data_IF_152775946514
#
_entry.id   IF_152775946514
#
_cell.length_a   1.000
_cell.length_b   1.000
_cell.length_c   1.000
_cell.angle_alpha   90.00
_cell.angle_beta   90.00
_cell.angle_gamma   90.00
#
_symmetry.space_group_name_H-M   'P 1'
#
loop_
_entity.id
_entity.type
_entity.pdbx_description
1 polymer ?
#
# COMPACT_ATOMS: atom_id res chain seq x y z
N UNK A 1 -6.79 46.13 -20.50
CA UNK A 1 -5.92 46.13 -20.06
C UNK A 1 -5.88 44.69 -19.03
N UNK A 2 -4.89 43.99 -18.94
CA UNK A 2 -5.21 43.15 -18.12
C UNK A 2 -4.40 43.30 -16.37
N UNK A 3 -4.95 42.54 -15.73
CA UNK A 3 -4.44 42.94 -13.92
C UNK A 3 -3.33 41.81 -14.17
N UNK A 4 -2.06 42.53 -13.56
CA UNK A 4 -1.10 41.35 -13.31
C UNK A 4 -1.43 40.80 -12.19
N UNK A 5 -1.79 39.75 -11.36
CA UNK A 5 -1.87 39.00 -10.50
C UNK A 5 -0.41 39.71 -9.76
N UNK A 6 -0.55 40.07 -8.72
CA UNK A 6 0.83 40.48 -7.71
C UNK A 6 0.72 38.82 -6.95
N UNK A 7 1.47 38.25 -7.06
CA UNK A 7 1.80 36.97 -6.24
C UNK A 7 2.70 37.36 -5.09
N UNK A 8 2.52 37.16 -3.60
CA UNK A 8 3.11 37.65 -2.74
C UNK A 8 4.27 37.09 -2.30
N UNK A 9 5.64 37.67 -1.92
CA UNK A 9 6.94 36.89 -1.74
C UNK A 9 6.82 35.48 -0.75
N UNK A 10 5.92 35.75 -0.19
CA UNK A 10 5.63 34.58 0.82
C UNK A 10 5.05 33.20 -0.06
N UNK A 11 4.43 33.21 -1.29
CA UNK A 11 3.78 32.55 -2.00
C UNK A 11 5.49 31.43 -2.85
N UNK A 12 5.53 32.43 -3.41
CA UNK A 12 7.10 32.45 -4.36
C UNK A 12 7.57 31.34 -3.49
N UNK A 13 7.61 31.41 -2.24
CA UNK A 13 8.68 30.98 -1.39
C UNK A 13 7.66 29.60 -0.68
N UNK A 14 6.88 29.22 -0.79
CA UNK A 14 6.52 28.23 -0.83
C UNK A 14 6.60 27.61 -2.02
N UNK A 15 6.17 28.01 -3.20
CA UNK A 15 6.09 26.86 -4.40
C UNK A 15 7.45 26.82 -4.35
N UNK A 16 8.57 27.68 -4.40
CA UNK A 16 10.18 26.97 -4.57
C UNK A 16 10.19 25.98 -3.95
N UNK A 17 9.67 26.00 -1.91
CA UNK A 17 10.28 24.96 -1.60
C UNK A 17 9.12 23.45 -1.43
N UNK A 18 8.22 23.45 -2.90
CA UNK A 18 7.33 22.49 -3.20
C UNK A 18 7.99 21.85 -3.84
N UNK A 19 8.56 22.69 -5.13
CA UNK A 19 9.61 22.20 -6.13
C UNK A 19 10.28 21.51 -5.89
N UNK A 20 11.11 22.43 -4.88
CA UNK A 20 12.60 21.25 -4.35
C UNK A 20 12.53 20.35 -3.71
N UNK A 21 11.34 20.38 -3.06
CA UNK A 21 10.61 18.92 -2.56
C UNK A 21 10.03 18.15 -3.65
N UNK A 22 9.40 18.37 -4.65
CA UNK A 22 9.04 17.78 -5.77
C UNK A 22 10.52 16.83 -6.35
N UNK A 23 11.29 17.15 -6.60
CA UNK A 23 12.64 16.44 -7.04
C UNK A 23 13.14 15.66 -6.28
N UNK A 24 13.20 14.97 -5.83
CA UNK A 24 13.61 13.75 -4.61
C UNK A 24 13.07 12.97 -5.02
N UNK A 25 13.56 11.66 -5.41
CA UNK A 25 12.78 10.50 -6.07
C UNK A 25 12.63 9.94 -4.27
N UNK A 26 11.73 9.56 -4.20
CA UNK A 26 11.86 8.73 -2.78
C UNK A 26 11.50 6.93 -2.72
N UNK A 27 11.02 6.69 -3.97
CA UNK A 27 10.71 5.35 -4.88
C UNK A 27 11.68 4.93 -6.04
N UNK A 28 12.40 4.26 -6.76
CA UNK A 28 13.04 4.01 -7.30
C UNK A 28 13.05 2.46 -7.80
N UNK A 29 12.32 2.27 -8.69
CA UNK A 29 12.63 0.93 -9.40
C UNK A 29 12.69 0.53 -11.27
N UNK A 30 14.21 -0.16 -10.95
CA UNK A 30 15.05 -0.03 -12.11
C UNK A 30 15.14 -1.64 -12.92
N UNK A 31 14.77 -1.89 -13.73
CA UNK A 31 14.98 -3.08 -14.39
C UNK A 31 14.38 -3.96 -13.92
N UNK A 32 13.10 -3.92 -13.28
CA UNK A 32 12.92 -4.88 -12.15
C UNK A 32 11.92 -5.96 -12.88
N UNK A 33 12.39 -7.02 -12.45
CA UNK A 33 11.68 -8.58 -12.97
C UNK A 33 11.40 -9.55 -11.85
N UNK A 34 9.95 -9.93 -12.38
CA UNK A 34 9.99 -10.74 -10.97
C UNK A 34 9.47 -12.49 -11.70
N UNK A 35 10.44 -13.40 -11.21
CA UNK A 35 9.62 -14.45 -12.16
C UNK A 35 9.56 -15.88 -10.53
N UNK A 36 8.12 -16.46 -11.03
CA UNK A 36 7.94 -17.40 -10.35
C UNK A 36 7.87 -18.82 -10.76
N UNK A 37 8.38 -19.99 -10.13
CA UNK A 37 8.41 -21.17 -10.18
C UNK A 37 7.27 -22.36 -9.67
N UNK A 38 6.66 -22.05 -10.88
CA UNK A 38 5.11 -22.89 -10.53
C UNK A 38 5.58 -24.63 -11.21
N UNK A 39 5.10 -25.22 -10.32
CA UNK A 39 5.06 -26.75 -10.66
C UNK A 39 4.31 -26.71 -11.86
N UNK A 40 4.81 -27.44 -12.99
CA UNK A 40 3.78 -28.05 -14.25
C UNK A 40 3.09 -28.69 -13.58
N UNK A 41 2.77 -29.40 -12.63
CA UNK A 41 1.62 -30.92 -11.99
C UNK A 41 1.60 -30.59 -10.30
N UNK A 42 0.09 -30.43 -10.13
CA UNK A 42 -0.32 -30.62 -8.27
C UNK A 42 -0.29 -31.99 -8.03
N UNK A 43 1.26 -31.88 -7.63
CA UNK A 43 1.32 -33.32 -6.68
C UNK A 43 0.95 -33.01 -5.12
N UNK A 44 0.25 -33.84 -5.01
CA UNK A 44 -1.24 -34.05 -3.92
C UNK A 44 -0.20 -34.52 -2.73
N UNK A 45 0.22 -35.56 -3.30
CA UNK A 45 1.58 -36.31 -2.13
C UNK A 45 3.05 -36.23 -1.91
N UNK A 46 3.69 -35.93 -0.80
CA UNK A 46 5.26 -36.29 -0.48
C UNK A 46 5.65 -37.52 -1.31
N UNK A 47 4.65 -38.27 -1.63
CA UNK A 47 4.75 -39.90 -1.72
C UNK A 47 5.46 -39.41 -3.53
N UNK A 48 4.21 -38.55 -3.97
CA UNK A 48 4.18 -38.25 -5.60
C UNK A 48 5.39 -37.22 -5.70
N UNK A 49 5.72 -36.40 -4.83
CA UNK A 49 6.73 -35.90 -4.87
C UNK A 49 8.12 -36.11 -5.04
N UNK A 50 8.38 -37.10 -3.79
CA UNK A 50 9.31 -38.26 -4.28
C UNK A 50 9.64 -38.75 -5.26
N UNK A 51 8.59 -39.45 -5.90
CA UNK A 51 8.92 -40.45 -7.01
C UNK A 51 9.09 -39.36 -8.42
N UNK A 52 8.59 -37.87 -8.43
CA UNK A 52 8.67 -37.45 -9.70
C UNK A 52 9.68 -36.54 -9.92
N UNK A 53 10.28 -36.54 -8.48
CA UNK A 53 12.14 -36.33 -7.99
C UNK A 53 12.98 -37.19 -8.77
N UNK A 54 12.80 -38.32 -8.20
CA UNK A 54 13.90 -39.97 -8.33
C UNK A 54 13.71 -40.07 -10.33
N UNK A 55 12.16 -39.21 -10.65
CA UNK A 55 12.22 -39.62 -11.89
C UNK A 55 12.70 -38.44 -13.13
N UNK A 56 12.96 -37.53 -12.55
CA UNK A 56 13.58 -35.71 -13.09
C UNK A 56 12.35 -35.94 -14.12
N UNK A 57 11.10 -36.16 -13.26
CA UNK A 57 9.90 -35.33 -14.23
C UNK A 57 9.58 -34.11 -13.56
N UNK A 58 9.94 -33.40 -12.52
CA UNK A 58 9.60 -32.26 -12.05
C UNK A 58 10.18 -31.47 -12.57
N UNK A 59 8.81 -30.87 -13.57
CA UNK A 59 8.93 -29.58 -14.52
C UNK A 59 8.53 -28.41 -13.45
N UNK A 60 9.10 -27.24 -13.88
CA UNK A 60 8.76 -26.27 -13.26
C UNK A 60 8.60 -25.18 -14.72
N UNK A 61 7.59 -24.22 -14.35
CA UNK A 61 7.67 -23.57 -15.90
C UNK A 61 7.67 -22.09 -14.66
N UNK A 62 8.00 -21.18 -15.33
CA UNK A 62 8.79 -20.00 -15.44
C UNK A 62 7.14 -19.16 -15.88
N UNK A 63 6.62 -18.51 -14.29
CA UNK A 63 5.98 -17.31 -15.00
C UNK A 63 6.23 -15.86 -14.67
N UNK A 64 6.35 -15.53 -15.66
CA UNK A 64 7.24 -14.25 -15.62
C UNK A 64 5.97 -12.86 -15.59
N UNK A 65 5.79 -12.70 -13.51
CA UNK A 65 4.54 -11.51 -13.41
C UNK A 65 4.78 -10.24 -13.61
N UNK A 66 6.26 -9.73 -13.43
CA UNK A 66 7.06 -8.70 -14.02
C UNK A 66 8.03 -8.85 -14.75
N UNK A 67 8.20 -7.85 -16.09
CA UNK A 67 9.50 -8.06 -17.24
C UNK A 67 9.85 -6.65 -16.91
N UNK A 68 11.04 -6.48 -16.55
CA UNK A 68 11.76 -5.48 -17.21
C UNK A 68 11.00 -3.38 -16.54
N UNK A 69 10.52 -4.06 -15.69
CA UNK A 69 9.93 -2.40 -15.04
C UNK A 69 10.67 -1.82 -14.63
N UNK A 70 10.55 -0.39 -15.14
CA UNK A 70 11.20 0.40 -14.48
C UNK A 70 10.79 2.09 -14.05
N UNK A 71 10.42 2.88 -13.47
CA UNK A 71 9.66 3.91 -13.00
C UNK A 71 10.54 4.60 -11.82
N UNK A 72 10.04 6.07 -11.40
CA UNK A 72 10.57 6.41 -10.10
C UNK A 72 9.21 7.69 -9.85
N UNK A 73 9.25 7.60 -8.38
CA UNK A 73 8.11 8.08 -7.56
C UNK A 73 9.02 9.40 -7.01
N UNK A 74 8.17 10.80 -7.07
CA UNK A 74 8.73 11.48 -6.21
C UNK A 74 8.51 11.92 -4.90
N UNK A 75 8.29 12.47 -4.29
CA UNK A 75 8.14 13.01 -2.76
C UNK A 75 7.18 13.81 -2.82
N UNK A 76 6.18 13.32 -2.22
CA UNK A 76 4.51 14.23 -2.33
C UNK A 76 4.11 13.86 -3.49
N UNK A 77 4.32 12.98 -4.62
CA UNK A 77 3.53 12.16 -5.73
C UNK A 77 2.43 11.46 -4.93
N UNK A 78 1.28 11.35 -5.66
CA UNK A 78 0.21 10.87 -5.92
C UNK A 78 0.00 9.82 -6.92
N UNK A 79 1.14 8.74 -7.06
CA UNK A 79 1.55 7.99 -7.93
C UNK A 79 0.70 6.84 -8.27
N UNK A 80 -0.08 6.39 -9.49
CA UNK A 80 -1.33 5.74 -9.82
C UNK A 80 -0.32 4.59 -10.42
N UNK A 81 -1.17 2.94 -10.21
CA UNK A 81 -0.40 2.06 -10.98
C UNK A 81 -1.74 1.60 -11.60
N UNK A 82 -2.00 1.07 -12.99
CA UNK A 82 -3.10 0.90 -13.31
C UNK A 82 -2.79 0.20 -14.48
N UNK A 83 -3.72 -0.92 -14.56
CA UNK A 83 -3.42 -2.66 -15.86
C UNK A 83 -4.36 -3.29 -15.20
N UNK A 84 -5.30 -4.20 -16.16
CA UNK A 84 -5.59 -5.34 -15.78
C UNK A 84 -5.59 -6.31 -14.75
N UNK A 85 -6.72 -7.18 -14.53
CA UNK A 85 -6.23 -8.09 -13.30
C UNK A 85 -5.08 -9.35 -14.06
N UNK A 86 -4.13 -9.43 -12.82
CA UNK A 86 -3.42 -10.15 -13.33
C UNK A 86 -2.12 -9.58 -14.35
N UNK A 87 -1.96 -8.40 -14.27
CA UNK A 87 -0.58 -7.50 -15.03
C UNK A 87 0.19 -7.48 -14.43
N UNK A 88 0.28 -7.96 -12.79
CA UNK A 88 1.80 -7.67 -12.14
C UNK A 88 1.38 -6.63 -11.12
N UNK A 89 0.37 -5.72 -10.91
CA UNK A 89 0.08 -4.49 -9.73
C UNK A 89 0.31 -4.92 -8.75
N UNK A 90 -0.21 -5.57 -8.10
CA UNK A 90 0.02 -6.31 -6.79
C UNK A 90 1.47 -6.99 -6.41
N UNK A 91 2.07 -7.51 -7.24
CA UNK A 91 3.17 -7.94 -7.41
C UNK A 91 4.48 -7.01 -7.27
N UNK A 92 3.79 -5.91 -7.75
CA UNK A 92 4.78 -4.54 -8.18
C UNK A 92 4.66 -3.90 -7.06
N UNK A 93 3.49 -3.69 -6.29
CA UNK A 93 3.31 -3.07 -4.37
C UNK A 93 3.71 -4.04 -3.74
N UNK A 94 3.50 -5.26 -3.72
CA UNK A 94 4.36 -6.14 -3.16
C UNK A 94 6.31 -5.84 -2.67
N UNK A 95 6.77 -5.71 -4.24
CA UNK A 95 7.98 -5.67 -3.87
C UNK A 95 8.29 -4.44 -3.30
N UNK A 96 7.51 -3.06 -3.69
CA UNK A 96 7.95 -1.69 -3.27
C UNK A 96 7.57 -1.71 -1.70
N UNK A 97 6.97 -2.42 -1.34
CA UNK A 97 6.33 -2.67 0.38
C UNK A 97 7.47 -3.39 1.04
N UNK A 98 8.81 -4.04 0.44
CA UNK A 98 9.53 -4.93 1.22
C UNK A 98 9.05 -5.97 0.87
N UNK A 99 7.98 -6.58 0.71
CA UNK A 99 7.63 -7.77 1.31
C UNK A 99 8.10 -9.01 0.25
N UNK A 100 8.27 -8.59 -0.79
CA UNK A 100 8.72 -9.42 -2.22
C UNK A 100 10.17 -8.84 -2.75
N UNK A 101 11.34 -10.04 -2.58
CA UNK A 101 12.72 -9.59 -3.17
C UNK A 101 12.27 -9.42 -4.98
N UNK A 102 12.79 -8.82 -5.70
CA UNK A 102 12.88 -8.75 -7.03
C UNK A 102 13.84 -10.26 -7.99
N UNK A 103 13.18 -10.75 -8.46
CA UNK A 103 14.32 -11.90 -9.32
C UNK A 103 15.53 -11.04 -9.92
N UNK A 104 14.87 -9.95 -10.53
CA UNK A 104 15.91 -8.79 -11.60
C UNK A 104 15.72 -7.78 -11.26
N UNK A 105 16.93 -6.79 -11.45
CA UNK A 105 16.75 -5.43 -11.02
C UNK A 105 16.66 -5.33 -9.59
N UNK A 106 16.50 -3.85 -9.51
CA UNK A 106 16.85 -3.28 -7.82
C UNK A 106 15.34 -2.27 -7.98
N UNK A 107 14.95 -2.38 -6.19
CA UNK A 107 13.73 -1.44 -5.44
C UNK A 107 14.15 -0.91 -4.91
N UNK A 108 15.03 0.83 -5.02
CA UNK A 108 15.32 1.19 -3.61
C UNK A 108 14.00 2.28 -2.89
N UNK A 109 14.29 2.45 -1.56
CA UNK A 109 13.02 3.24 -1.03
C UNK A 109 13.76 4.22 -0.24
N UNK A 110 13.08 5.12 0.04
CA UNK A 110 13.86 6.05 0.66
C UNK A 110 13.07 6.65 1.98
N UNK A 111 12.73 6.23 3.40
CA UNK A 111 11.69 7.00 4.39
C UNK A 111 10.80 5.23 4.88
N UNK A 112 9.68 5.92 5.86
CA UNK A 112 9.02 5.09 6.27
C UNK A 112 7.73 4.50 5.32
N UNK A 113 7.54 3.15 5.17
CA UNK A 113 5.92 3.17 4.45
C UNK A 113 4.92 2.65 5.13
N UNK A 114 4.08 3.00 5.27
CA UNK A 114 2.34 2.02 5.87
C UNK A 114 2.06 1.66 4.41
N UNK A 115 1.86 0.39 4.72
CA UNK A 115 1.01 -0.75 3.17
C UNK A 115 -0.24 -0.83 3.74
N UNK A 116 -0.99 -0.21 2.87
CA UNK A 116 -2.47 -0.76 3.31
C UNK A 116 -2.56 -2.06 2.56
N UNK A 117 -1.73 -2.87 1.55
CA UNK A 117 -1.94 -3.59 0.98
C UNK A 117 -2.82 -5.24 1.65
N UNK A 118 -2.40 -5.44 2.92
CA UNK A 118 -3.26 -6.29 3.32
C UNK A 118 -3.92 -6.01 5.04
N UNK A 119 -4.59 -4.76 4.59
CA UNK A 119 -5.35 -4.92 5.54
C UNK A 119 -5.84 -5.56 7.02
N UNK A 120 -5.14 -5.54 8.16
CA UNK A 120 -5.67 -6.85 8.99
C UNK A 120 -4.44 -7.65 9.07
N UNK A 121 -3.60 -7.82 8.13
CA UNK A 121 -2.48 -9.12 8.56
C UNK A 121 -1.99 -8.54 10.14
N UNK A 122 -1.61 -9.44 10.77
CA UNK A 122 -1.17 -9.53 12.14
C UNK A 122 -2.15 -9.54 13.10
N UNK A 123 -3.17 -9.53 12.63
CA UNK A 123 -4.35 -9.00 13.58
C UNK A 123 -4.69 -11.02 14.14
N UNK A 124 -4.11 -10.92 15.76
CA UNK A 124 -5.13 -12.42 15.99
C UNK A 124 -6.55 -12.08 16.57
N UNK A 125 -7.42 -13.24 15.77
CA UNK A 125 -9.13 -13.00 15.66
C UNK A 125 -9.08 -13.31 17.28
N UNK A 126 -8.64 -13.93 17.82
CA UNK A 126 -9.03 -14.60 19.07
C UNK A 126 -8.78 -13.48 20.35
N UNK A 127 -8.55 -12.73 20.15
CA UNK A 127 -7.67 -10.92 20.73
C UNK A 127 -8.88 -10.40 20.83
N UNK A 128 -9.00 -9.29 21.71
CA UNK A 128 -10.31 -8.29 21.36
C UNK A 128 -9.51 -7.29 20.74
N UNK A 129 -10.27 -6.11 19.71
CA UNK A 129 -9.88 -5.03 19.42
C UNK A 129 -9.04 -4.29 20.17
N UNK A 130 -9.07 -3.72 21.61
CA UNK A 130 -8.64 -3.20 22.33
C UNK A 130 -6.67 -3.53 22.29
N UNK A 131 -6.91 -5.10 22.19
CA UNK A 131 -5.61 -5.93 22.30
C UNK A 131 -5.14 -5.90 21.02
N UNK A 132 -5.14 -5.95 19.64
CA UNK A 132 -5.01 -6.01 18.30
C UNK A 132 -4.52 -4.51 18.02
N UNK A 133 -5.27 -3.69 18.70
CA UNK A 133 -5.09 -2.34 18.28
C UNK A 133 -3.47 -2.07 18.51
N UNK A 134 -3.07 -2.71 20.02
CA UNK A 134 -1.14 -2.46 20.50
C UNK A 134 -0.86 -3.47 19.98
N UNK A 135 -1.19 -4.51 19.70
CA UNK A 135 -0.41 -5.61 18.49
C UNK A 135 0.11 -5.51 17.35
N UNK A 136 -1.31 -4.66 16.81
CA UNK A 136 -0.36 -4.25 15.59
C UNK A 136 0.34 -3.29 15.56
N UNK A 137 -0.14 -2.35 16.55
CA UNK A 137 0.75 -0.91 16.28
C UNK A 137 2.41 -1.14 16.88
N UNK A 138 2.64 -2.43 17.50
CA UNK A 138 4.23 -3.24 18.26
C UNK A 138 4.81 -3.67 16.71
N UNK A 139 3.67 -4.76 15.87
CA UNK A 139 4.20 -5.11 14.72
C UNK A 139 4.61 -3.94 13.44
N UNK A 140 4.04 -2.92 13.41
CA UNK A 140 4.84 -1.85 12.95
C UNK A 140 5.53 -0.89 13.29
N UNK A 141 5.96 -1.54 14.86
CA UNK A 141 7.52 -0.49 15.37
C UNK A 141 7.24 0.61 16.24
N UNK A 142 5.50 0.78 16.53
CA UNK A 142 5.33 1.96 17.48
C UNK A 142 5.17 1.36 19.32
N UNK A 143 5.69 2.27 19.70
CA UNK A 143 5.93 2.28 21.41
C UNK A 143 4.62 2.10 21.94
N UNK A 144 4.48 1.12 23.04
CA UNK A 144 2.73 1.47 24.07
C UNK A 144 2.56 2.79 24.04
N UNK A 145 3.39 3.99 24.44
CA UNK A 145 2.99 4.85 24.94
C UNK A 145 2.87 5.52 23.59
N UNK A 146 3.16 6.05 22.73
CA UNK A 146 2.63 6.17 21.38
C UNK A 146 1.61 6.09 21.49
N UNK A 147 0.82 4.19 21.00
CA UNK A 147 -0.17 3.81 21.21
C UNK A 147 -1.12 4.17 21.82
N UNK A 148 -1.16 4.38 22.91
CA UNK A 148 -1.50 5.02 24.58
C UNK A 148 -2.05 6.44 23.86
N UNK A 149 -1.51 7.16 23.45
CA UNK A 149 -1.68 8.33 23.29
C UNK A 149 -2.59 8.66 21.95
N UNK A 150 -2.54 7.64 20.96
CA UNK A 150 -3.41 7.86 19.73
C UNK A 150 -4.73 6.74 19.96
N UNK A 151 -4.66 6.36 20.66
CA UNK A 151 -5.81 5.26 21.64
C UNK A 151 -7.22 5.37 20.73
N UNK A 152 -7.87 6.64 21.47
CA UNK A 152 -9.10 7.15 21.14
C UNK A 152 -9.18 7.61 19.85
N UNK A 153 -8.31 8.64 18.83
CA UNK A 153 -8.47 8.52 17.85
C UNK A 153 -8.75 7.45 16.76
N UNK A 154 -7.45 6.15 16.99
CA UNK A 154 -7.70 4.80 16.32
C UNK A 154 -9.17 4.37 16.55
N UNK A 155 -9.45 4.34 17.60
CA UNK A 155 -11.29 3.80 18.14
C UNK A 155 -12.41 4.66 17.49
N UNK A 156 -12.15 5.80 17.32
CA UNK A 156 -13.37 6.89 16.90
C UNK A 156 -13.60 6.95 15.56
N UNK A 157 -11.72 6.83 15.22
CA UNK A 157 -11.80 6.89 13.54
C UNK A 157 -12.46 5.29 12.96
N UNK A 158 -12.34 4.63 13.92
CA UNK A 158 -12.84 3.15 13.74
C UNK A 158 -13.98 2.95 13.92
N UNK A 159 -14.72 3.68 15.01
CA UNK A 159 -16.06 3.93 14.70
C UNK A 159 -16.57 2.03 15.98
N UNK A 160 -15.70 1.58 16.78
CA UNK A 160 -15.91 0.73 17.31
C UNK A 160 -15.70 0.54 18.82
N UNK A 161 -16.21 1.49 19.66
CA UNK A 161 -15.80 1.85 20.95
C UNK A 161 -17.03 0.84 21.63
N UNK A 162 -17.98 0.51 21.27
CA UNK A 162 -19.14 -0.51 21.83
C UNK A 162 -18.41 -2.06 21.83
N UNK A 163 -17.63 -2.34 20.92
CA UNK A 163 -16.93 -3.63 20.67
C UNK A 163 -15.72 -3.95 20.66
N UNK A 164 -14.80 -2.43 21.43
CA UNK A 164 -13.72 -2.59 21.89
C UNK A 164 -13.27 -4.00 22.63
N UNK A 165 -14.14 -4.35 23.49
CA UNK A 165 -13.56 -5.96 24.72
C UNK A 165 -14.29 -6.75 23.86
N UNK A 166 -14.69 -7.07 22.70
CA UNK A 166 -15.03 -8.33 21.98
C UNK A 166 -14.09 -9.15 21.37
N UNK A 167 -13.78 -10.19 21.18
CA UNK A 167 -13.22 -10.71 20.28
C UNK A 167 -13.48 -10.84 18.80
N UNK A 168 -11.98 -10.23 17.88
CA UNK A 168 -11.74 -9.68 16.60
C UNK A 168 -12.49 -11.06 15.72
N UNK A 169 -12.88 -12.58 16.14
CA UNK A 169 -13.63 -13.13 15.28
C UNK A 169 -14.87 -13.03 15.03
N UNK A 170 -15.72 -12.89 15.84
CA UNK A 170 -16.90 -11.86 16.11
C UNK A 170 -17.34 -10.89 15.10
N UNK A 171 -16.58 -10.28 14.44
CA UNK A 171 -16.17 -8.98 14.25
C UNK A 171 -16.83 -9.00 12.03
N UNK A 172 -16.96 -8.09 11.58
CA UNK A 172 -17.15 -8.59 10.27
C UNK A 172 -16.13 -7.97 9.45
N UNK A 173 -16.02 -8.78 8.29
CA UNK A 173 -15.16 -8.23 7.37
C UNK A 173 -14.36 -6.29 7.38
N UNK A 174 -15.25 -5.52 7.08
CA UNK A 174 -15.63 -3.96 7.50
C UNK A 174 -15.43 -3.42 8.32
N UNK A 175 -15.87 -4.65 9.48
CA UNK A 175 -15.37 -3.62 11.26
C UNK A 175 -13.82 -3.99 11.08
N UNK A 176 -13.08 -5.00 10.78
CA UNK A 176 -11.87 -5.28 10.83
C UNK A 176 -10.77 -4.42 9.91
N UNK A 177 -11.08 -4.46 9.16
CA UNK A 177 -10.66 -3.30 7.64
C UNK A 177 -10.60 -2.13 8.14
N UNK A 178 -11.53 -1.11 9.11
CA UNK A 178 -11.73 0.42 9.73
C UNK A 178 -10.68 -0.01 10.64
N UNK A 179 -10.65 -0.89 11.59
CA UNK A 179 -9.29 -0.99 12.80
C UNK A 179 -8.24 -0.83 12.23
N UNK A 180 -7.77 -1.89 11.28
CA UNK A 180 -6.58 -1.73 9.98
C UNK A 180 -6.16 -0.39 9.80
N UNK A 181 -6.99 0.24 9.02
CA UNK A 181 -6.67 1.34 7.81
C UNK A 181 -6.50 2.73 9.38
N UNK A 182 -7.12 2.71 10.44
CA UNK A 182 -7.35 3.56 11.49
C UNK A 182 -5.99 3.38 12.12
N UNK A 183 -5.19 2.47 12.46
CA UNK A 183 -4.45 2.31 12.72
C UNK A 183 -2.68 2.88 11.84
N UNK A 184 -3.29 1.77 10.34
CA UNK A 184 -2.24 2.34 9.96
C UNK A 184 -1.80 4.38 9.60
N UNK A 185 -3.12 4.40 9.74
CA UNK A 185 -2.96 5.86 9.33
C UNK A 185 -3.12 6.88 10.10
N UNK A 186 -2.85 6.51 11.75
CA UNK A 186 -2.78 7.19 12.98
C UNK A 186 -1.66 8.07 12.85
N UNK A 187 -0.61 7.45 12.39
CA UNK A 187 0.87 8.00 11.78
C UNK A 187 0.94 8.66 10.49
N UNK A 188 2.08 9.36 10.34
CA UNK A 188 2.24 10.17 8.88
C UNK A 188 3.33 9.37 8.84
N UNK A 189 2.73 8.46 7.63
CA UNK A 189 4.34 7.94 6.99
C UNK A 189 5.06 8.82 5.94
N UNK A 190 6.34 8.15 5.43
CA UNK A 190 6.86 8.93 4.54
C UNK A 190 5.77 8.62 3.28
N UNK A 191 5.58 7.15 3.00
CA UNK A 191 5.01 6.18 1.98
C UNK A 191 4.20 5.72 2.38
N UNK A 192 2.80 5.85 1.44
CA UNK A 192 1.57 5.39 1.86
C UNK A 192 1.38 4.55 0.74
N UNK A 193 0.78 2.96 0.60
CA UNK A 193 0.82 2.32 -0.01
C UNK A 193 -0.89 1.49 -0.31
N UNK A 194 -1.73 1.94 -0.95
CA UNK A 194 -2.92 2.21 -0.90
C UNK A 194 -3.01 1.07 -2.27
N UNK A 195 -3.79 -0.45 -1.53
CA UNK A 195 -4.36 -1.54 -3.03
C UNK A 195 -6.09 -1.15 -2.70
N UNK A 196 -6.86 -1.09 -3.87
CA UNK A 196 -8.30 -1.46 -3.63
C UNK A 196 -8.86 -1.18 -2.78
N UNK A 197 -8.23 -0.96 -1.48
CA UNK A 197 -8.53 -1.03 -0.07
C UNK A 197 -9.77 0.30 0.25
N UNK A 198 -9.51 1.28 -0.69
CA UNK A 198 -10.79 2.12 -0.71
C UNK A 198 -11.90 1.95 -1.17
N UNK A 199 -12.15 0.41 -1.54
CA UNK A 199 -13.82 0.09 -1.55
C UNK A 199 -13.95 -0.98 -0.87
N UNK A 200 -13.22 -1.17 0.66
CA UNK A 200 -13.69 -1.71 1.79
C UNK A 200 -14.56 -0.93 2.95
N UNK A 201 -15.68 -1.37 2.97
CA UNK A 201 -16.31 -0.76 4.11
C UNK A 201 -17.64 -0.56 3.67
N UNK A 202 -18.77 0.37 3.85
CA UNK A 202 -19.51 1.06 3.44
C UNK A 202 -19.67 2.70 2.98
N UNK A 203 -19.81 3.08 2.15
CA UNK A 203 -19.69 4.03 1.20
C UNK A 203 -19.35 5.49 2.77
N UNK A 204 -19.98 5.71 3.61
CA UNK A 204 -19.90 6.58 4.52
C UNK A 204 -18.30 6.40 4.96
N UNK A 205 -18.09 5.22 5.22
CA UNK A 205 -16.12 4.92 5.46
C UNK A 205 -15.47 5.33 4.44
N UNK A 206 -16.02 4.41 3.15
CA UNK A 206 -14.77 4.79 2.21
C UNK A 206 -14.79 6.20 1.69
N UNK A 207 -15.25 7.63 2.33
CA UNK A 207 -15.50 9.31 2.25
C UNK A 207 -14.54 9.42 3.10
N UNK A 208 -14.70 8.59 4.32
CA UNK A 208 -14.01 9.22 5.64
C UNK A 208 -12.48 8.96 5.23
N UNK A 209 -12.50 7.33 4.64
CA UNK A 209 -10.97 7.25 4.51
C UNK A 209 -10.44 8.28 3.01
N UNK A 210 -11.27 8.51 2.09
CA UNK A 210 -10.88 9.46 0.86
C UNK A 210 -10.37 10.93 1.84
N UNK A 211 -11.48 11.42 2.39
CA UNK A 211 -10.59 12.47 3.88
C UNK A 211 -9.47 12.54 4.34
N UNK A 212 -9.06 11.25 4.88
CA UNK A 212 -8.31 10.91 5.75
C UNK A 212 -6.64 10.64 4.73
N UNK A 213 -6.67 10.49 3.60
CA UNK A 213 -5.68 9.96 2.73
C UNK A 213 -5.59 11.78 1.98
N UNK A 214 -6.60 12.55 1.88
CA UNK A 214 -6.31 13.87 1.39
C UNK A 214 -5.74 14.62 2.54
N UNK A 215 -5.86 14.62 3.29
CA UNK A 215 -5.37 15.35 4.51
C UNK A 215 -4.33 14.74 4.73
N UNK A 216 -3.47 13.70 4.61
CA UNK A 216 -2.47 13.41 5.03
C UNK A 216 -1.50 13.63 3.58
N UNK A 217 -1.86 13.94 2.54
CA UNK A 217 -1.62 14.59 1.35
C UNK A 217 -1.36 16.26 1.37
N UNK A 218 -2.50 16.45 1.42
CA UNK A 218 -2.52 18.44 1.68
C UNK A 218 -1.46 18.97 2.53
N UNK A 219 -1.76 18.18 3.75
CA UNK A 219 -1.34 18.86 5.31
C UNK A 219 0.34 18.44 5.78
N UNK A 220 0.70 16.92 5.08
CA UNK A 220 2.00 16.48 5.42
C UNK A 220 2.65 16.08 4.41
N UNK A 221 2.68 16.30 2.96
CA UNK A 221 3.21 16.10 2.13
C UNK A 221 3.63 14.71 1.87
N UNK A 222 2.95 13.73 2.72
CA UNK A 222 3.18 11.78 2.17
C UNK A 222 2.93 12.03 0.65
N UNK A 223 4.00 10.92 0.20
CA UNK A 223 3.75 10.22 -1.00
C UNK A 223 2.55 8.87 -1.19
N UNK A 224 2.26 8.81 -2.33
CA UNK A 224 0.81 7.93 -1.96
C UNK A 224 1.45 7.02 -3.44
N UNK A 225 1.31 6.20 -3.31
CA UNK A 225 1.69 4.82 -4.11
C UNK A 225 -0.53 3.95 -4.14
N UNK A 226 -1.12 4.49 -5.34
CA UNK A 226 -2.45 3.94 -6.03
C UNK A 226 -2.31 2.89 -6.66
N UNK A 227 -3.08 1.46 -6.54
CA UNK A 227 -3.21 0.70 -7.46
C UNK A 227 -4.86 0.73 -7.01
N UNK A 228 -5.61 0.84 -8.74
CA UNK A 228 -6.75 0.87 -8.77
C UNK A 228 -6.95 0.25 -10.35
N UNK A 229 -7.81 -0.36 -10.06
CA UNK A 229 -8.48 -0.39 -11.71
C UNK A 229 -9.68 0.45 -12.09
N UNK A 230 -10.27 1.46 -11.06
CA UNK A 230 -11.18 2.34 -11.82
C UNK A 230 -10.31 3.70 -11.85
N UNK A 231 -10.35 3.75 -13.30
CA UNK A 231 -9.93 4.59 -13.75
C UNK A 231 -9.84 6.26 -13.79
N UNK A 232 -11.03 6.57 -13.22
CA UNK A 232 -11.54 7.67 -13.08
C UNK A 232 -10.91 8.11 -11.19
N UNK A 233 -10.86 7.31 -10.36
CA UNK A 233 -10.23 7.34 -9.39
C UNK A 233 -9.22 7.88 -9.62
N UNK A 234 -8.43 6.91 -10.08
CA UNK A 234 -6.54 7.73 -10.57
C UNK A 234 -6.56 8.74 -11.41
N UNK A 235 -7.19 9.41 -12.60
CA UNK A 235 -7.80 10.67 -12.80
C UNK A 235 -7.69 11.97 -12.33
N UNK A 236 -8.53 11.32 -10.95
CA UNK A 236 -8.98 12.54 -9.95
C UNK A 236 -8.12 12.79 -9.00
N UNK A 237 -7.24 11.31 -8.53
CA UNK A 237 -6.18 11.52 -7.18
C UNK A 237 -4.85 11.48 -7.80
N UNK A 238 -4.44 10.84 -8.75
CA UNK A 238 -3.02 10.80 -8.93
C UNK A 238 -2.39 11.97 -9.57
N UNK A 239 -1.50 12.45 -9.64
CA UNK A 239 -0.65 13.37 -10.56
C UNK A 239 -0.18 12.41 -11.55
N UNK A 240 0.37 11.53 -10.94
CA UNK A 240 1.49 10.74 -11.95
C UNK A 240 0.95 9.30 -12.42
N UNK A 241 1.10 8.43 -13.23
CA UNK A 241 0.74 7.22 -13.25
C UNK A 241 1.34 6.19 -14.19
N UNK A 242 1.20 4.97 -14.15
CA UNK A 242 1.89 4.06 -15.31
C UNK A 242 1.03 3.21 -15.04
N UNK A 243 0.89 2.51 -16.79
CA UNK A 243 -0.16 1.15 -17.14
C UNK A 243 1.11 0.48 -17.11
N UNK A 244 0.86 -1.11 -16.03
CA UNK A 244 1.28 -2.09 -16.34
C UNK A 244 0.33 -3.44 -17.09
N UNK A 245 0.79 -3.93 -17.99
CA UNK A 245 0.04 -4.98 -18.88
C UNK A 245 1.15 -5.92 -19.64
N UNK A 246 0.23 -7.09 -18.64
CA UNK A 246 1.68 -8.51 -18.60
C UNK A 246 2.89 -8.30 -18.30
N UNK A 247 3.30 -7.92 -17.41
CA UNK A 247 3.64 -7.51 -16.42
C UNK A 247 5.60 -6.17 -17.04
N UNK A 248 4.65 -5.68 -18.01
CA UNK A 248 5.41 -4.18 -18.60
C UNK A 248 4.87 -2.97 -18.29
N UNK A 249 6.01 -1.90 -18.06
CA UNK A 249 5.20 -0.67 -18.09
C UNK A 249 4.83 -0.48 -20.28
N UNK A 250 3.81 0.41 -19.84
CA UNK A 250 3.15 1.19 -21.21
C UNK A 250 3.11 2.91 -21.21
#
# INVERSE_FOLDING_TARGET
MSEAINTSPLQDRLDDRADAASEQTIVKVSNVSMIFNMASEQLNSLKEYAIALAKRELRFKEFRALDDVSFEVKKGDVFGILGTNGSGKSTMLKIVAGVLEPSEGTCSIHGNIAPLIELGAGFDLELTARENIYLNGALLGYSKKFIEQHFDEIVDFADIEKFLDMPMKNYSSGMVARIAFAIATVIIPDILIVDEVLSVGDFMFQQKCEERITRLIKEHGVTVLIVSHNNDQIERLCNRAIWIEKGHVR
#
